data_IF_392208306837
#
_entry.id   IF_392208306837
#
_cell.length_a   1.000
_cell.length_b   1.000
_cell.length_c   1.000
_cell.angle_alpha   90.00
_cell.angle_beta   90.00
_cell.angle_gamma   90.00
#
_symmetry.space_group_name_H-M   'P 1'
#
loop_
_entity.id
_entity.type
_entity.pdbx_description
1 polymer ?
#
# COMPACT_ATOMS: atom_id res chain seq x y z
N UNK A 1 0.86 21.48 -21.78
CA UNK A 1 1.46 21.27 -19.84
C UNK A 1 0.37 20.57 -19.34
N UNK A 2 0.43 19.38 -18.02
CA UNK A 2 -0.40 18.86 -17.14
C UNK A 2 -0.13 19.38 -15.85
N UNK A 3 -0.76 20.33 -15.19
CA UNK A 3 -0.32 20.67 -13.91
C UNK A 3 -1.13 19.69 -12.66
N UNK A 4 -0.34 19.40 -12.15
CA UNK A 4 -1.27 18.57 -11.02
C UNK A 4 -1.69 19.63 -9.78
N UNK A 5 -3.40 19.45 -9.56
CA UNK A 5 -3.93 20.06 -8.89
C UNK A 5 -4.36 19.03 -7.52
N UNK A 6 -4.16 19.84 -6.20
CA UNK A 6 -4.93 19.30 -5.19
C UNK A 6 -6.21 20.06 -4.77
N UNK A 7 -7.81 19.55 -4.42
CA UNK A 7 -8.81 20.35 -4.68
C UNK A 7 -9.32 19.60 -3.28
N UNK A 8 -9.66 20.16 -2.06
CA UNK A 8 -10.03 20.06 -1.23
C UNK A 8 -11.52 20.64 -1.32
N UNK A 9 -13.03 19.97 -0.85
CA UNK A 9 -14.00 20.24 -0.59
C UNK A 9 -14.22 20.30 0.72
N UNK A 10 -14.49 21.57 0.98
CA UNK A 10 -14.90 22.10 2.28
C UNK A 10 -16.73 21.85 2.75
N UNK A 11 -16.58 21.10 3.30
CA UNK A 11 -18.21 20.38 3.82
C UNK A 11 -19.38 20.48 4.60
N UNK A 12 -18.48 21.25 5.18
CA UNK A 12 -18.70 21.45 7.05
C UNK A 12 -17.90 22.56 8.15
N UNK A 13 -18.34 22.94 8.72
CA UNK A 13 -17.73 24.15 10.16
C UNK A 13 -18.71 24.20 10.94
N UNK A 14 -17.84 23.51 12.33
CA UNK A 14 -18.73 23.69 13.60
C UNK A 14 -17.84 23.59 14.77
N UNK A 15 -17.88 24.43 15.59
CA UNK A 15 -17.52 23.91 17.24
C UNK A 15 -17.89 22.57 17.67
N UNK A 16 -17.02 21.65 17.89
CA UNK A 16 -17.41 19.95 18.62
C UNK A 16 -18.39 20.39 19.70
N UNK A 17 -19.68 20.10 20.29
CA UNK A 17 -20.61 20.27 20.96
C UNK A 17 -21.58 18.78 21.09
N UNK A 18 -21.82 18.41 22.15
CA UNK A 18 -22.58 17.17 22.36
C UNK A 18 -24.13 17.21 21.60
N UNK A 19 -24.45 18.21 21.49
CA UNK A 19 -25.85 18.33 20.50
C UNK A 19 -25.69 18.04 19.13
N UNK A 20 -24.28 18.22 18.49
CA UNK A 20 -24.28 18.27 17.37
C UNK A 20 -23.67 16.71 16.66
N UNK A 21 -24.05 15.81 17.27
CA UNK A 21 -23.26 14.27 17.05
C UNK A 21 -24.36 13.65 15.69
N UNK A 22 -25.23 13.85 15.38
CA UNK A 22 -25.84 13.61 14.25
C UNK A 22 -25.89 14.40 13.29
N UNK A 23 -25.07 16.13 13.19
CA UNK A 23 -24.82 16.91 12.12
C UNK A 23 -23.46 16.36 11.92
N UNK A 24 -22.37 15.96 12.86
CA UNK A 24 -21.12 15.51 12.65
C UNK A 24 -21.05 14.37 11.81
N UNK A 25 -21.97 13.11 12.35
CA UNK A 25 -22.01 11.90 11.42
C UNK A 25 -22.09 12.25 10.00
N UNK A 26 -23.70 12.96 9.66
CA UNK A 26 -23.90 13.36 8.42
C UNK A 26 -23.06 14.18 7.77
N UNK A 27 -22.21 15.22 8.29
CA UNK A 27 -21.28 15.54 7.58
C UNK A 27 -19.76 15.07 7.27
N UNK A 28 -19.54 13.93 8.22
CA UNK A 28 -18.64 13.04 7.86
C UNK A 28 -19.00 12.21 6.83
N UNK A 29 -19.96 11.47 6.51
CA UNK A 29 -20.44 10.73 5.67
C UNK A 29 -20.85 10.88 4.17
N UNK A 30 -21.25 12.58 4.47
CA UNK A 30 -21.13 13.09 3.28
C UNK A 30 -19.32 13.60 2.48
N UNK A 31 -18.09 13.79 3.70
CA UNK A 31 -17.27 14.15 3.25
C UNK A 31 -16.19 12.51 2.25
N UNK A 32 -16.64 11.47 2.90
CA UNK A 32 -16.01 10.22 2.77
C UNK A 32 -17.07 9.87 1.62
N UNK A 33 -18.04 9.86 1.27
CA UNK A 33 -18.77 10.17 0.10
C UNK A 33 -18.30 10.81 -1.38
N UNK A 34 -17.90 12.19 -0.87
CA UNK A 34 -17.14 13.61 -1.76
C UNK A 34 -15.69 12.68 -1.94
N UNK A 35 -14.99 12.52 -1.06
CA UNK A 35 -13.59 12.45 -1.23
C UNK A 35 -12.94 10.79 -1.77
N UNK A 36 -14.12 10.15 -2.15
CA UNK A 36 -14.08 8.53 -2.14
C UNK A 36 -13.32 7.46 -1.25
N UNK A 37 -13.92 8.24 -0.10
CA UNK A 37 -13.53 7.39 0.96
C UNK A 37 -12.37 8.35 1.89
N UNK A 38 -12.08 9.30 1.61
CA UNK A 38 -11.02 10.34 2.42
C UNK A 38 -11.99 11.56 3.04
N UNK A 39 -11.73 11.53 4.28
CA UNK A 39 -12.01 12.75 5.24
C UNK A 39 -10.98 13.53 5.99
N UNK A 40 -10.99 14.59 5.66
CA UNK A 40 -9.89 15.76 6.10
C UNK A 40 -10.57 16.66 6.93
N UNK A 41 -10.20 16.30 8.42
CA UNK A 41 -10.59 17.48 9.87
C UNK A 41 -9.33 18.36 9.91
N UNK A 42 -9.43 19.34 9.79
CA UNK A 42 -8.41 20.50 10.22
C UNK A 42 -9.51 21.04 11.38
N UNK A 43 -8.49 21.64 12.63
CA UNK A 43 -8.26 22.39 13.41
C UNK A 43 -8.29 23.68 13.25
N UNK A 44 -9.42 24.35 13.27
CA UNK A 44 -9.19 25.97 12.63
C UNK A 44 -8.69 27.04 13.13
N UNK A 45 -8.59 26.57 14.79
CA UNK A 45 -7.68 27.80 15.90
C UNK A 45 -6.36 27.47 15.19
N UNK A 46 -5.74 26.32 15.06
CA UNK A 46 -4.49 26.11 14.84
C UNK A 46 -4.22 26.32 13.22
N UNK A 47 -5.57 26.34 12.13
CA UNK A 47 -5.08 26.74 10.74
C UNK A 47 -4.49 28.27 10.65
N UNK A 48 -4.99 28.87 11.79
CA UNK A 48 -4.97 30.38 11.41
C UNK A 48 -3.74 31.27 11.90
N UNK A 49 -2.87 30.05 12.73
CA UNK A 49 -1.65 30.35 13.01
C UNK A 49 -0.26 29.73 11.94
N UNK A 50 -0.80 29.10 11.12
CA UNK A 50 -0.13 28.61 10.01
C UNK A 50 -0.52 28.05 8.60
N UNK A 51 -0.75 28.62 7.92
CA UNK A 51 -1.98 28.78 6.98
C UNK A 51 -0.86 27.79 5.66
N UNK A 52 0.46 28.04 6.01
CA UNK A 52 1.21 27.07 4.49
C UNK A 52 1.13 25.75 4.69
N UNK A 53 1.12 24.61 5.91
CA UNK A 53 0.50 23.95 6.28
C UNK A 53 -0.39 22.93 5.31
N UNK A 54 -1.09 23.72 4.75
CA UNK A 54 -2.26 23.33 3.72
C UNK A 54 -1.50 22.45 2.37
N UNK A 55 -0.33 23.08 1.91
CA UNK A 55 0.58 22.61 1.04
C UNK A 55 1.34 21.70 1.26
N UNK A 56 1.18 20.92 2.47
CA UNK A 56 1.92 19.86 2.89
C UNK A 56 1.49 18.07 2.24
N UNK A 57 1.88 18.35 1.01
CA UNK A 57 1.28 17.05 0.71
C UNK A 57 2.79 16.14 0.70
N UNK A 58 2.29 15.20 1.72
CA UNK A 58 3.02 13.92 1.94
C UNK A 58 3.67 13.77 3.23
N UNK A 59 2.94 13.19 4.28
CA UNK A 59 3.12 12.93 5.47
C UNK A 59 4.53 12.92 5.87
N UNK A 60 5.02 13.61 6.77
CA UNK A 60 6.86 13.45 6.94
C UNK A 60 6.78 15.10 8.05
N UNK A 61 6.65 14.91 9.27
CA UNK A 61 7.38 15.44 10.31
C UNK A 61 7.16 17.18 10.25
N UNK A 62 5.97 16.92 10.84
CA UNK A 62 5.60 18.94 11.10
C UNK A 62 4.50 18.89 12.23
N UNK A 63 5.35 20.38 12.86
CA UNK A 63 4.25 20.46 14.27
C UNK A 63 2.95 20.02 14.33
N UNK A 64 2.38 19.06 15.43
CA UNK A 64 0.97 18.30 15.95
C UNK A 64 0.13 19.37 15.87
N UNK A 65 0.13 20.31 16.20
CA UNK A 65 -0.98 21.11 16.32
C UNK A 65 -1.60 21.83 15.04
N UNK A 66 -1.09 21.88 13.84
CA UNK A 66 -1.64 21.85 12.68
C UNK A 66 -2.00 21.42 11.45
N UNK A 67 -1.52 19.85 11.67
CA UNK A 67 -1.35 18.89 10.84
C UNK A 67 -3.20 18.92 10.70
N UNK A 68 -3.28 18.43 9.31
CA UNK A 68 -4.99 17.95 9.08
C UNK A 68 -4.67 16.60 9.49
N UNK A 69 -6.23 15.98 10.30
CA UNK A 69 -6.20 14.63 10.81
C UNK A 69 -6.84 13.85 9.44
N UNK A 70 -6.02 12.83 9.04
CA UNK A 70 -6.79 12.28 8.03
C UNK A 70 -7.37 10.54 8.12
N UNK A 71 -8.74 10.42 7.67
CA UNK A 71 -9.78 9.54 7.94
C UNK A 71 -9.89 8.81 6.63
N UNK A 72 -10.15 7.30 6.54
CA UNK A 72 -10.57 6.54 5.91
C UNK A 72 -11.50 5.40 5.91
N UNK A 73 -12.36 5.59 5.24
CA UNK A 73 -13.40 4.60 5.21
C UNK A 73 -13.11 3.31 4.89
N UNK A 74 -11.85 2.69 3.85
CA UNK A 74 -11.22 1.41 3.34
C UNK A 74 -9.87 1.45 4.29
N UNK A 75 -9.68 0.29 4.48
CA UNK A 75 -8.39 -0.29 4.61
C UNK A 75 -7.15 0.42 3.91
N UNK A 76 -6.96 1.71 3.64
CA UNK A 76 -5.78 2.39 3.18
C UNK A 76 -4.84 2.97 3.77
N UNK A 77 -3.81 2.90 3.90
CA UNK A 77 -2.92 4.10 4.25
C UNK A 77 -2.46 5.30 3.57
N UNK A 78 -2.84 5.90 4.90
CA UNK A 78 -2.90 7.15 4.50
C UNK A 78 -1.83 7.91 4.00
N UNK A 79 -0.86 7.58 3.54
CA UNK A 79 0.63 7.73 3.74
C UNK A 79 1.31 7.61 2.12
N UNK A 80 0.57 6.25 1.54
CA UNK A 80 1.26 6.12 0.42
C UNK A 80 0.56 4.79 -0.38
N UNK A 81 -0.52 5.43 -0.13
CA UNK A 81 -2.17 4.71 -1.09
C UNK A 81 -2.11 3.21 -0.90
N UNK A 82 -1.36 2.67 -0.39
CA UNK A 82 -1.30 1.00 -0.18
C UNK A 82 -2.94 0.92 0.36
N UNK A 83 -3.84 0.31 -0.23
CA UNK A 83 -5.30 -0.16 0.06
C UNK A 83 -5.51 -1.70 0.37
N UNK A 84 -5.48 -2.07 1.95
CA UNK A 84 -5.69 -3.53 2.05
C UNK A 84 -7.40 -3.99 1.53
N UNK A 85 -7.61 -5.25 0.89
CA UNK A 85 -9.06 -5.93 0.90
C UNK A 85 -9.73 -6.10 2.24
N UNK A 86 -10.92 -6.37 2.26
CA UNK A 86 -11.02 -6.39 3.05
C UNK A 86 -10.59 -8.06 4.09
N UNK A 87 -10.81 -7.24 5.34
CA UNK A 87 -10.03 -9.11 6.17
C UNK A 87 -10.79 -10.34 6.26
N UNK A 88 -10.53 -11.35 5.46
CA UNK A 88 -11.29 -11.95 5.25
C UNK A 88 -10.23 -12.96 5.73
N UNK A 89 -10.75 -14.28 6.30
CA UNK A 89 -10.02 -15.74 6.90
C UNK A 89 -9.04 -16.35 5.34
N UNK A 90 -9.74 -16.13 4.79
CA UNK A 90 -9.29 -16.94 3.07
C UNK A 90 -8.11 -16.46 3.11
N UNK A 91 -7.57 -15.00 3.01
CA UNK A 91 -6.47 -14.18 2.96
C UNK A 91 -5.40 -15.07 3.54
N UNK A 92 -5.47 -15.59 4.71
CA UNK A 92 -4.74 -16.32 5.54
C UNK A 92 -4.24 -17.52 5.35
N UNK A 93 -4.75 -17.89 4.33
CA UNK A 93 -4.90 -18.96 3.82
C UNK A 93 -4.14 -19.10 2.84
N UNK A 94 -2.98 -20.52 2.51
CA UNK A 94 -1.99 -20.87 1.83
C UNK A 94 -2.69 -21.68 1.06
N UNK A 95 -3.80 -22.07 0.97
CA UNK A 95 -4.45 -23.61 0.17
C UNK A 95 -5.04 -22.40 -0.20
N UNK A 96 -5.42 -21.33 0.00
CA UNK A 96 -6.25 -20.13 -1.40
C UNK A 96 -5.74 -19.47 -2.06
N UNK A 97 -6.12 -19.25 -3.31
CA UNK A 97 -5.75 -18.77 -4.34
C UNK A 97 -5.60 -16.94 -3.88
N UNK A 98 -6.42 -16.74 -3.10
CA UNK A 98 -6.27 -15.17 -2.94
C UNK A 98 -5.42 -15.31 -1.57
N UNK A 99 -4.95 -15.93 -0.50
CA UNK A 99 -3.92 -15.34 0.28
C UNK A 99 -2.52 -16.35 0.14
N UNK A 100 -2.26 -17.44 -0.70
CA UNK A 100 -1.17 -18.03 -1.67
C UNK A 100 -0.10 -16.88 -1.90
N UNK A 101 1.18 -17.18 -1.75
CA UNK A 101 1.99 -16.14 -2.51
C UNK A 101 2.27 -16.92 -4.05
N UNK A 102 1.81 -15.57 -4.80
CA UNK A 102 2.28 -15.84 -5.96
C UNK A 102 2.96 -16.66 -6.74
N UNK A 103 4.91 -16.64 -6.34
CA UNK A 103 5.36 -16.96 -6.33
C UNK A 103 5.70 -18.79 -5.79
N UNK A 104 5.18 -19.21 -5.18
CA UNK A 104 5.27 -20.59 -5.29
C UNK A 104 3.77 -21.04 -4.42
N UNK A 105 2.94 -20.59 -5.11
CA UNK A 105 1.36 -20.89 -4.77
C UNK A 105 1.09 -21.58 -3.41
N UNK A 106 1.78 -20.59 -2.24
CA UNK A 106 1.16 -21.45 -1.21
C UNK A 106 2.65 -22.19 -0.47
N UNK A 107 3.37 -23.15 -1.43
CA UNK A 107 4.06 -24.14 -0.81
C UNK A 107 4.97 -23.55 -0.13
N UNK A 108 5.55 -22.43 0.16
CA UNK A 108 6.63 -21.56 0.57
C UNK A 108 8.07 -22.41 0.23
N UNK A 109 8.31 -22.78 -1.09
CA UNK A 109 9.31 -23.11 -1.25
C UNK A 109 9.40 -23.48 -2.90
N UNK A 110 10.75 -23.18 -3.82
CA UNK A 110 10.51 -23.07 -4.96
C UNK A 110 11.35 -24.13 -5.44
N UNK A 111 11.44 -24.94 -6.63
CA UNK A 111 12.46 -25.93 -7.46
C UNK A 111 13.15 -25.16 -8.13
N UNK A 112 14.75 -24.96 -7.58
CA UNK A 112 15.54 -24.50 -9.00
C UNK A 112 16.37 -25.29 -9.24
N UNK A 113 17.21 -25.22 -10.39
CA UNK A 113 18.68 -26.24 -10.34
C UNK A 113 20.17 -25.60 -9.86
N UNK A 114 20.37 -26.31 -9.10
CA UNK A 114 21.69 -25.93 -8.66
C UNK A 114 22.41 -26.14 -9.17
N UNK A 115 23.45 -25.32 -9.91
CA UNK A 115 24.71 -25.25 -11.09
C UNK A 115 25.84 -26.31 -9.82
N UNK A 116 25.96 -27.02 -9.15
CA UNK A 116 27.03 -27.83 -8.36
C UNK A 116 25.97 -29.23 -9.49
N UNK A 117 24.92 -29.36 -9.02
CA UNK A 117 24.42 -30.56 -9.26
C UNK A 117 24.46 -30.88 -11.24
N UNK A 118 24.33 -29.51 -11.74
CA UNK A 118 24.54 -29.72 -13.05
C UNK A 118 25.54 -29.46 -13.74
N UNK A 119 26.60 -29.15 -13.28
CA UNK A 119 28.09 -29.08 -13.60
C UNK A 119 28.88 -30.29 -12.53
N UNK A 120 28.76 -31.42 -13.25
CA UNK A 120 29.83 -32.51 -12.61
C UNK A 120 31.30 -32.37 -12.27
N UNK A 121 31.67 -31.98 -13.61
CA UNK A 121 33.31 -31.86 -13.62
C UNK A 121 33.13 -30.20 -14.40
N UNK A 122 33.20 -29.62 -13.41
CA UNK A 122 33.75 -28.02 -13.97
C UNK A 122 35.03 -27.35 -14.34
N UNK A 123 35.97 -28.46 -14.65
CA UNK A 123 37.38 -28.36 -14.72
C UNK A 123 37.99 -28.92 -16.24
N UNK A 124 36.35 -29.62 -16.93
CA UNK A 124 35.97 -30.31 -18.11
C UNK A 124 35.99 -28.91 -19.09
N UNK A 125 35.57 -29.18 -20.47
CA UNK A 125 35.15 -28.21 -21.51
C UNK A 125 33.73 -28.83 -21.51
N UNK A 126 32.89 -27.83 -21.98
CA UNK A 126 31.43 -28.60 -22.21
C UNK A 126 31.55 -29.58 -22.92
N UNK A 127 32.06 -29.84 -24.65
CA UNK A 127 32.17 -30.88 -25.13
C UNK A 127 32.88 -31.70 -24.61
N UNK A 128 33.97 -32.27 -23.81
CA UNK A 128 34.39 -32.91 -22.82
C UNK A 128 33.50 -33.56 -21.52
N UNK A 129 32.07 -32.63 -21.21
CA UNK A 129 31.13 -33.87 -20.36
C UNK A 129 31.13 -32.75 -19.17
N UNK A 130 31.32 -31.45 -19.14
CA UNK A 130 31.74 -30.97 -17.89
C UNK A 130 30.19 -30.68 -17.22
N UNK A 131 28.93 -31.06 -18.19
CA UNK A 131 27.77 -31.12 -18.07
C UNK A 131 26.86 -32.78 -18.52
N UNK A 132 26.25 -33.58 -17.77
CA UNK A 132 26.25 -34.91 -18.21
C UNK A 132 24.92 -34.26 -20.05
N UNK A 133 25.36 -35.29 -20.43
CA UNK A 133 24.55 -35.50 -21.62
C UNK A 133 25.11 -34.48 -22.76
N UNK A 134 26.02 -33.80 -22.35
CA UNK A 134 26.01 -32.35 -23.27
C UNK A 134 27.84 -33.15 -24.58
N UNK A 135 28.36 -34.11 -23.94
CA UNK A 135 29.29 -34.86 -24.46
C UNK A 135 29.19 -35.06 -25.94
N UNK A 136 30.26 -34.81 -27.07
CA UNK A 136 30.16 -35.02 -28.42
C UNK A 136 30.08 -36.88 -28.70
N UNK A 137 30.34 -37.45 -27.86
CA UNK A 137 30.32 -38.75 -27.81
C UNK A 137 28.71 -39.42 -27.53
N UNK A 138 28.13 -38.83 -27.08
CA UNK A 138 26.96 -39.42 -26.79
C UNK A 138 25.71 -37.73 -26.87
N UNK A 139 25.40 -37.40 -28.20
CA UNK A 139 24.15 -36.82 -28.34
C UNK A 139 22.84 -36.65 -28.00
#
# INVERSE_FOLDING_TARGET
>A
MRQKHSIEAVVDRFRPKPELAQRLAESFETALRLGEGLALVIDMDAWQESPSAASAGRAGAVDAAATPQIFSSRYSCPLCDYSLPELEPRLFSFNSPVGACPRCDGLGTTEFFDPARVVLHPELSLAGGAVRGWDRRNP
#
